data_IF_658700485806
#
_entry.id   IF_658700485806
#
_cell.length_a   1.000
_cell.length_b   1.000
_cell.length_c   1.000
_cell.angle_alpha   90.00
_cell.angle_beta   90.00
_cell.angle_gamma   90.00
#
_symmetry.space_group_name_H-M   'P 1'
#
loop_
_entity.id
_entity.type
_entity.pdbx_description
1 polymer ?
#
# COMPACT_ATOMS: atom_id res chain seq x y z
N UNK A 1 -25.10 -10.81 0.78
CA UNK A 1 -25.49 -10.39 -0.11
C UNK A 1 -25.08 -9.32 -1.25
N UNK A 2 -25.18 -8.36 -0.10
CA UNK A 2 -23.94 -7.36 -0.59
C UNK A 2 -22.55 -7.26 -1.15
N UNK A 3 -21.81 -8.23 -0.76
CA UNK A 3 -20.55 -8.16 -0.73
C UNK A 3 -19.84 -9.07 -2.21
N UNK A 4 -21.40 -10.00 -2.75
CA UNK A 4 -21.34 -10.40 -4.06
C UNK A 4 -21.88 -9.24 -4.93
N UNK A 5 -22.85 -8.26 -4.50
CA UNK A 5 -23.31 -7.33 -5.39
C UNK A 5 -21.86 -6.27 -5.40
N UNK A 6 -21.22 -6.26 -4.17
CA UNK A 6 -19.90 -5.08 -3.87
C UNK A 6 -18.98 -6.03 -5.48
N UNK A 7 -18.64 -6.76 -5.40
CA UNK A 7 -17.66 -7.32 -6.16
C UNK A 7 -17.87 -7.06 -7.67
N UNK A 8 -19.42 -7.43 -7.91
CA UNK A 8 -19.48 -7.22 -9.41
C UNK A 8 -19.29 -5.51 -9.87
N UNK A 9 -19.88 -4.78 -8.84
CA UNK A 9 -20.25 -3.36 -8.89
C UNK A 9 -18.32 -3.01 -9.36
N UNK A 10 -17.59 -3.63 -8.12
CA UNK A 10 -16.06 -2.97 -8.89
C UNK A 10 -15.68 -3.29 -9.90
N UNK A 11 -15.75 -4.66 -10.57
CA UNK A 11 -15.30 -5.28 -11.61
C UNK A 11 -15.76 -4.12 -12.64
N UNK A 12 -16.79 -3.49 -12.39
CA UNK A 12 -17.93 -3.03 -14.00
C UNK A 12 -17.34 -1.48 -13.40
N UNK A 13 -16.33 -0.89 -12.45
CA UNK A 13 -15.92 0.44 -12.26
C UNK A 13 -15.07 0.08 -11.47
N UNK A 14 -14.76 1.67 -10.47
CA UNK A 14 -13.94 1.74 -9.22
C UNK A 14 -13.70 0.93 -8.51
N UNK A 15 -13.07 0.61 -8.09
CA UNK A 15 -12.97 -0.25 -6.66
C UNK A 15 -13.88 0.22 -5.45
N UNK A 16 -14.39 -0.87 -4.78
CA UNK A 16 -15.63 -0.73 -3.66
C UNK A 16 -14.99 0.03 -2.75
N UNK A 17 -15.76 0.75 -1.79
CA UNK A 17 -15.18 1.70 -0.39
C UNK A 17 -14.27 0.64 0.13
N UNK A 18 -13.39 1.46 0.82
CA UNK A 18 -12.43 0.70 1.68
C UNK A 18 -13.25 0.22 3.05
N UNK A 19 -12.94 -1.11 3.71
CA UNK A 19 -13.72 -1.66 4.55
C UNK A 19 -12.58 -1.22 6.10
N UNK A 20 -13.16 -0.52 6.95
CA UNK A 20 -12.72 -0.02 8.19
C UNK A 20 -11.41 0.85 7.90
N UNK A 21 -12.23 2.08 7.13
CA UNK A 21 -11.17 3.24 6.71
C UNK A 21 -10.05 3.89 8.04
N UNK A 22 -10.73 3.67 9.16
CA UNK A 22 -10.22 3.98 10.88
C UNK A 22 -9.79 2.94 11.49
N UNK A 23 -8.76 1.57 10.97
CA UNK A 23 -9.12 0.29 11.85
C UNK A 23 -7.61 0.75 12.99
N UNK A 24 -7.98 0.13 13.89
CA UNK A 24 -6.66 0.09 14.86
C UNK A 24 -5.48 -0.33 14.65
N UNK A 25 -4.65 0.65 15.08
CA UNK A 25 -3.03 0.08 15.02
C UNK A 25 -2.62 0.07 16.20
N UNK A 26 -1.03 -0.71 15.59
CA UNK A 26 -0.40 -0.89 16.35
C UNK A 26 0.51 0.07 17.05
N UNK A 27 0.64 1.01 18.13
CA UNK A 27 0.99 2.43 18.45
C UNK A 27 2.58 1.89 18.84
N UNK A 28 3.01 0.49 18.70
CA UNK A 28 4.43 0.32 19.31
C UNK A 28 5.09 0.08 18.20
N UNK A 29 4.47 0.11 17.05
CA UNK A 29 5.22 0.27 15.89
C UNK A 29 5.73 1.77 15.64
N UNK A 30 5.66 2.92 15.85
CA UNK A 30 5.84 4.11 15.88
C UNK A 30 7.37 4.71 16.37
N UNK A 31 7.88 5.00 15.42
CA UNK A 31 9.77 4.83 15.47
C UNK A 31 10.46 3.59 15.48
N UNK A 32 9.79 2.49 15.03
CA UNK A 32 10.30 1.30 15.00
C UNK A 32 11.00 1.38 13.75
N UNK A 33 12.28 0.81 13.27
CA UNK A 33 12.65 0.86 11.95
C UNK A 33 12.10 -0.93 11.99
N UNK A 34 11.04 -1.01 10.63
CA UNK A 34 10.53 -1.75 9.94
C UNK A 34 11.38 -2.72 8.86
N UNK A 35 10.67 -3.90 8.31
CA UNK A 35 10.96 -4.66 7.04
C UNK A 35 9.67 -5.22 7.09
N UNK A 36 9.11 -4.89 5.54
CA UNK A 36 7.52 -5.62 5.44
C UNK A 36 7.61 -5.89 4.23
N UNK A 37 6.92 -6.88 3.68
CA UNK A 37 6.76 -7.61 2.20
C UNK A 37 5.62 -7.03 1.76
N UNK A 38 5.51 -6.67 0.30
CA UNK A 38 3.94 -6.34 0.28
C UNK A 38 4.15 -6.29 -1.06
N UNK A 39 2.53 -5.70 -2.12
CA UNK A 39 2.60 -5.28 -2.97
C UNK A 39 2.85 -3.77 -3.16
N UNK A 40 3.04 -2.84 -4.57
CA UNK A 40 3.40 -1.48 -4.37
C UNK A 40 2.17 -0.94 -5.43
N UNK A 41 1.57 0.18 -4.83
CA UNK A 41 0.45 0.68 -6.04
C UNK A 41 0.48 1.95 -5.79
N UNK A 42 1.14 2.17 -6.92
CA UNK A 42 2.13 3.69 -6.92
C UNK A 42 0.68 4.97 -7.01
N UNK A 43 1.81 5.90 -6.11
CA UNK A 43 0.60 7.23 -6.38
C UNK A 43 0.88 8.44 -6.58
N UNK A 44 2.32 8.31 -7.06
CA UNK A 44 3.11 9.71 -7.78
C UNK A 44 4.24 8.74 -8.16
N UNK A 45 4.85 8.79 -9.58
CA UNK A 45 5.97 9.19 -10.20
C UNK A 45 6.99 9.93 -10.93
N UNK A 46 8.03 9.75 -10.94
CA UNK A 46 8.84 10.87 -11.83
C UNK A 46 8.84 10.74 -13.10
N UNK A 47 9.35 11.99 -14.23
CA UNK A 47 9.27 11.46 -15.45
C UNK A 47 9.70 10.20 -16.17
N UNK A 48 10.76 10.06 -15.20
CA UNK A 48 11.61 8.85 -15.81
C UNK A 48 11.37 7.47 -15.01
N UNK A 49 9.55 7.33 -14.54
CA UNK A 49 8.93 6.34 -14.41
C UNK A 49 9.46 5.66 -12.78
N UNK A 50 10.16 6.52 -12.12
CA UNK A 50 10.24 5.75 -10.30
C UNK A 50 9.12 6.34 -9.47
N UNK A 51 8.94 5.29 -9.07
CA UNK A 51 7.66 5.31 -8.10
C UNK A 51 8.44 6.20 -6.34
N UNK A 52 8.15 7.20 -6.38
CA UNK A 52 8.49 8.24 -5.09
C UNK A 52 7.26 8.04 -4.05
N UNK A 53 6.02 7.61 -4.26
CA UNK A 53 4.93 7.53 -3.52
C UNK A 53 4.07 6.51 -3.63
N UNK A 54 3.81 5.70 -2.75
CA UNK A 54 3.11 4.55 -2.95
C UNK A 54 2.56 4.21 -1.67
N UNK A 55 1.25 2.97 -2.23
CA UNK A 55 0.72 2.17 -0.90
C UNK A 55 1.15 0.81 -1.07
N UNK A 56 1.86 0.43 0.32
CA UNK A 56 2.11 -0.88 0.43
C UNK A 56 1.23 -2.10 0.72
N UNK A 57 0.52 -2.57 0.76
CA UNK A 57 -0.95 -3.42 0.48
C UNK A 57 -0.21 -5.41 0.57
N UNK A 58 -1.59 -5.29 1.08
CA UNK A 58 -0.99 -6.69 1.57
C UNK A 58 -1.08 -8.33 0.46
N UNK A 59 -1.69 -7.88 -0.71
CA UNK A 59 -2.19 -8.74 -1.82
C UNK A 59 -2.30 -7.78 -3.36
N UNK A 60 -1.83 -8.42 -4.17
CA UNK A 60 -2.15 -8.08 -5.49
C UNK A 60 -3.50 -7.11 -5.65
N UNK A 61 -3.48 -6.29 -6.33
CA UNK A 61 -4.68 -5.63 -7.22
C UNK A 61 -5.55 -4.76 -5.94
N UNK A 62 -4.79 -4.83 -4.49
CA UNK A 62 -5.93 -3.88 -3.75
C UNK A 62 -5.61 -2.67 -4.23
N UNK A 63 -6.83 -1.80 -4.11
CA UNK A 63 -7.51 -0.57 -4.51
C UNK A 63 -7.24 -0.02 -5.70
N UNK A 64 -7.13 -0.97 -6.40
CA UNK A 64 -7.26 -1.11 -7.89
C UNK A 64 -8.32 -1.73 -8.62
N UNK A 65 -8.21 -3.43 -8.67
CA UNK A 65 -9.30 -4.13 -9.07
C UNK A 65 -10.06 -4.96 -7.96
N UNK A 66 -9.81 -4.85 -6.26
CA UNK A 66 -10.67 -5.31 -5.55
C UNK A 66 -10.63 -4.28 -4.53
N UNK A 67 -11.70 -4.24 -3.45
CA UNK A 67 -11.29 -3.42 -2.92
C UNK A 67 -10.25 -3.19 -1.48
N UNK A 68 -9.85 -2.13 -0.92
CA UNK A 68 -8.69 -2.06 -0.34
C UNK A 68 -8.95 -2.36 1.14
N UNK A 69 -7.91 -2.93 1.53
CA UNK A 69 -7.76 -3.56 2.89
C UNK A 69 -8.11 -2.68 3.83
N UNK A 70 -8.49 -3.09 4.88
CA UNK A 70 -8.67 -2.14 6.53
C UNK A 70 -7.42 -1.08 6.56
N UNK A 71 -7.53 -0.27 7.14
CA UNK A 71 -6.30 1.44 6.79
C UNK A 71 -5.18 0.42 7.63
N UNK A 72 -5.17 -0.18 8.75
CA UNK A 72 -3.82 -0.84 9.83
C UNK A 72 -3.44 -1.88 8.66
N UNK A 73 -3.75 -2.55 7.71
CA UNK A 73 -3.10 -3.45 6.50
C UNK A 73 -2.03 -2.10 5.63
N UNK A 74 -2.60 -1.38 5.49
CA UNK A 74 -1.68 -0.51 4.32
C UNK A 74 -0.75 0.50 4.58
N UNK A 75 0.31 0.37 4.28
CA UNK A 75 1.27 1.67 4.76
C UNK A 75 1.57 2.84 3.34
N UNK A 76 1.39 3.53 4.16
CA UNK A 76 1.67 4.95 2.67
C UNK A 76 2.97 5.19 2.76
N UNK A 77 3.39 5.08 1.87
CA UNK A 77 5.49 5.23 1.79
C UNK A 77 6.06 6.52 0.83
N UNK A 78 6.63 6.80 1.39
CA UNK A 78 7.78 7.69 0.09
C UNK A 78 8.87 7.06 -0.21
N UNK A 79 9.47 7.63 -1.28
CA UNK A 79 11.15 6.82 -1.27
C UNK A 79 11.75 7.94 -2.27
N UNK A 80 12.67 8.61 -1.28
CA UNK A 80 14.04 9.82 -2.02
C UNK A 80 14.27 9.62 -3.29
N UNK A 81 14.55 8.21 -4.00
CA UNK A 81 15.63 7.55 -4.73
C UNK A 81 14.42 7.42 -5.96
N UNK A 82 13.17 6.57 -5.38
CA UNK A 82 12.29 6.08 -6.33
C UNK A 82 12.66 4.63 -6.68
N UNK A 83 11.26 4.13 -7.09
CA UNK A 83 11.89 2.24 -7.55
C UNK A 83 11.20 2.09 -8.89
N UNK A 84 11.74 1.62 -9.64
CA UNK A 84 11.30 0.92 -10.64
C UNK A 84 10.95 -0.06 -10.21
N UNK A 85 9.38 0.05 -11.26
CA UNK A 85 7.84 -0.95 -10.96
C UNK A 85 8.00 -1.29 -12.24
N UNK A 86 9.02 -2.65 -12.83
CA UNK A 86 8.66 -3.09 -14.34
C UNK A 86 7.38 -4.33 -14.24
N UNK A 87 7.37 -4.57 -12.61
CA UNK A 87 6.50 -5.73 -12.60
C UNK A 87 5.35 -5.29 -11.47
N UNK A 88 4.32 -4.62 -11.55
CA UNK A 88 3.81 -4.23 -10.31
C UNK A 88 3.19 -5.50 -9.88
N UNK A 89 2.90 -6.59 -10.19
CA UNK A 89 2.40 -7.97 -9.64
C UNK A 89 3.04 -8.22 -8.95
N UNK A 90 4.67 -8.26 -8.61
CA UNK A 90 5.45 -8.34 -7.95
C UNK A 90 5.65 -8.39 -6.71
N UNK A 91 5.89 -8.81 -5.27
CA UNK A 91 6.02 -8.35 -4.35
C UNK A 91 7.25 -7.64 -3.77
N UNK A 92 7.48 -6.88 -3.10
CA UNK A 92 8.62 -5.91 -2.71
C UNK A 92 8.78 -6.29 -1.12
N UNK A 93 10.12 -6.78 -0.70
CA UNK A 93 10.45 -5.92 0.74
C UNK A 93 10.90 -4.38 0.71
N UNK A 94 9.84 -3.91 1.95
CA UNK A 94 10.61 -2.65 1.68
C UNK A 94 11.02 -2.11 3.52
N UNK A 95 12.22 -1.26 3.68
CA UNK A 95 12.75 -1.41 4.84
C UNK A 95 12.72 0.40 5.53
N UNK A 96 12.15 0.67 6.49
CA UNK A 96 12.54 2.30 6.84
C UNK A 96 11.87 1.99 8.21
N UNK A 97 11.72 3.42 8.71
CA UNK A 97 11.59 3.82 9.74
C UNK A 97 9.70 3.70 9.77
N UNK A 98 8.98 3.56 10.83
CA UNK A 98 7.55 3.21 10.66
C UNK A 98 7.00 4.17 11.37
N UNK A 99 5.80 5.01 11.15
CA UNK A 99 5.29 6.08 11.93
C UNK A 99 3.82 5.51 11.81
N UNK A 100 3.12 5.56 13.32
CA UNK A 100 1.52 5.61 13.21
C UNK A 100 0.97 6.85 12.92
N UNK A 101 0.50 7.33 11.89
CA UNK A 101 0.15 8.38 11.26
C UNK A 101 -1.17 8.01 10.14
N UNK A 102 -2.09 8.51 10.37
CA UNK A 102 -2.88 8.32 9.37
C UNK A 102 -2.54 8.98 7.97
N UNK A 103 -3.09 8.57 7.02
CA UNK A 103 -2.96 8.99 5.54
C UNK A 103 -3.45 8.39 5.11
N UNK A 104 -4.40 9.66 4.03
CA UNK A 104 -4.93 9.80 3.52
C UNK A 104 -4.48 9.87 1.88
N UNK A 105 -5.09 9.37 0.62
CA UNK A 105 -4.36 9.34 -0.74
C UNK A 105 -6.22 8.52 -1.14
N UNK A 106 -5.73 8.88 -2.67
CA UNK A 106 -7.15 8.81 -3.42
C UNK A 106 -7.95 7.50 -4.18
N UNK A 107 -6.72 6.78 -3.37
CA UNK A 107 -6.97 5.00 -3.06
C UNK A 107 -7.47 4.51 -1.96
N UNK A 108 -6.94 4.76 -1.39
CA UNK A 108 -7.24 4.31 0.09
C UNK A 108 -7.07 5.06 1.13
N UNK A 109 -6.73 4.72 2.31
CA UNK A 109 -6.54 5.07 4.15
C UNK A 109 -5.57 4.80 4.55
N UNK A 110 -4.84 4.74 4.75
CA UNK A 110 -3.50 4.07 6.14
C UNK A 110 -2.97 4.21 6.95
N UNK A 111 -2.83 3.38 8.03
CA UNK A 111 -2.82 3.69 9.13
C UNK A 111 -1.34 3.89 9.32
N UNK A 112 -0.78 3.51 8.92
CA UNK A 112 0.91 4.21 9.08
C UNK A 112 1.80 4.62 7.88
N UNK A 113 2.29 5.38 7.94
CA UNK A 113 3.70 6.40 7.12
C UNK A 113 4.62 5.37 7.02
N UNK A 114 5.66 5.78 5.91
CA UNK A 114 7.17 4.77 6.09
C UNK A 114 7.67 5.63 5.13
N UNK A 115 9.35 5.97 5.45
CA UNK A 115 9.73 6.65 4.69
C UNK A 115 10.90 5.16 4.16
N UNK A 116 11.00 5.02 3.20
CA UNK A 116 11.33 3.65 2.58
C UNK A 116 13.03 4.17 2.30
N UNK A 117 13.76 3.01 2.96
CA UNK A 117 15.14 3.65 2.66
C UNK A 117 15.60 2.44 2.30
N UNK A 118 14.78 1.09 2.16
CA UNK A 118 15.44 0.06 0.95
C UNK A 118 14.28 -0.65 0.12
N UNK A 119 14.38 -0.61 -0.88
CA UNK A 119 13.33 -1.37 -1.65
C UNK A 119 13.79 -2.53 -2.48
N UNK A 120 13.34 -3.80 -2.51
CA UNK A 120 14.07 -4.59 -3.40
C UNK A 120 12.78 -5.78 -3.11
N UNK A 121 12.93 -6.73 -4.35
CA UNK A 121 12.23 -7.68 -5.02
C UNK A 121 11.76 -8.77 -3.84
N UNK A 122 11.02 -8.97 -3.46
CA UNK A 122 10.91 -10.30 -2.67
C UNK A 122 11.26 -11.63 -3.85
N UNK A 123 12.13 -12.26 -3.08
CA UNK A 123 12.40 -13.64 -3.57
C UNK A 123 12.33 -15.16 -3.29
N UNK A 124 11.37 -15.61 -3.77
CA UNK A 124 11.15 -16.67 -3.08
C UNK A 124 12.35 -17.85 -3.02
N UNK A 125 12.57 -18.48 -1.59
CA UNK A 125 13.82 -19.42 -1.89
C UNK A 125 13.18 -20.80 -1.99
#
# INVERSE_FOLDING_TARGET
MSQLADALAAEAGPAAAQQSPAAPVVEALDGQMVKLPGYIVPLDMTDEGRVIEFLLVPYFGACIHVPPPPSNQIVHATSELGVRVEALYEPFWIEGPMRVEHASSELAEAGYRMQAQKIYPYELQ
#
